data_IF_947219542077
#
_entry.id   IF_947219542077
#
_cell.length_a   1.000
_cell.length_b   1.000
_cell.length_c   1.000
_cell.angle_alpha   90.00
_cell.angle_beta   90.00
_cell.angle_gamma   90.00
#
_symmetry.space_group_name_H-M   'P 1'
#
loop_
_entity.id
_entity.type
_entity.pdbx_description
1 polymer ?
#
# COMPACT_ATOMS: atom_id res chain seq x y z
N UNK A 1 -56.71 15.02 -1.78
CA UNK A 1 -56.33 15.67 -2.90
C UNK A 1 -54.90 15.87 -3.70
N UNK A 2 -54.46 15.96 -4.22
CA UNK A 2 -53.46 16.30 -4.81
C UNK A 2 -52.73 18.06 -5.03
N UNK A 3 -51.26 17.76 -4.87
CA UNK A 3 -50.38 19.12 -5.17
C UNK A 3 -49.07 19.02 -4.52
N UNK A 4 -48.43 18.55 -5.28
CA UNK A 4 -47.41 19.40 -5.94
C UNK A 4 -46.46 20.26 -5.47
N UNK A 5 -45.11 20.15 -6.03
CA UNK A 5 -43.89 20.55 -5.68
C UNK A 5 -43.83 22.17 -5.29
N UNK A 6 -42.79 22.34 -4.56
CA UNK A 6 -42.09 23.79 -4.75
C UNK A 6 -40.68 23.84 -4.76
N UNK A 7 -39.89 23.69 -5.70
CA UNK A 7 -38.70 24.43 -6.10
C UNK A 7 -38.38 25.68 -5.20
N UNK A 8 -37.42 25.69 -4.63
CA UNK A 8 -37.02 26.62 -3.81
C UNK A 8 -35.87 27.54 -4.85
N UNK A 9 -36.30 28.26 -6.19
CA UNK A 9 -35.46 29.18 -6.62
C UNK A 9 -35.03 30.09 -5.85
N UNK A 10 -34.02 30.49 -4.88
CA UNK A 10 -33.76 31.55 -4.51
C UNK A 10 -32.35 32.45 -5.72
N UNK A 11 -33.59 33.17 -6.41
CA UNK A 11 -32.96 34.08 -6.86
C UNK A 11 -32.97 35.63 -7.00
N UNK A 12 -31.82 36.36 -6.22
CA UNK A 12 -31.99 37.90 -6.84
C UNK A 12 -32.62 38.63 -5.56
N UNK A 13 -31.73 39.55 -4.95
CA UNK A 13 -31.25 40.90 -4.72
C UNK A 13 -30.22 41.07 -5.41
N UNK A 14 -30.24 41.68 -7.24
CA UNK A 14 -29.87 42.99 -6.99
C UNK A 14 -28.33 44.18 -6.94
N UNK A 15 -27.59 43.92 -7.95
CA UNK A 15 -27.58 44.66 -8.59
C UNK A 15 -26.79 46.23 -8.62
N UNK A 16 -25.68 45.94 -9.13
CA UNK A 16 -24.80 47.55 -9.27
C UNK A 16 -23.59 47.18 -8.77
N UNK A 17 -22.21 47.04 -9.90
CA UNK A 17 -21.42 48.00 -9.86
C UNK A 17 -20.13 47.60 -9.17
N UNK A 18 -18.73 47.15 -9.51
CA UNK A 18 -17.25 46.91 -9.74
C UNK A 18 -17.28 45.48 -9.83
N UNK A 19 -15.97 45.09 -11.25
CA UNK A 19 -14.86 44.67 -10.71
C UNK A 19 -14.72 43.75 -9.50
N UNK A 20 -14.80 42.79 -10.01
CA UNK A 20 -13.51 41.80 -9.07
C UNK A 20 -14.24 40.29 -9.62
N UNK A 21 -13.57 40.03 -10.76
CA UNK A 21 -12.78 39.06 -11.08
C UNK A 21 -12.65 37.47 -10.33
N UNK A 22 -13.18 37.23 -9.28
CA UNK A 22 -13.01 35.68 -8.40
C UNK A 22 -13.08 34.87 -8.65
N UNK A 23 -11.77 35.09 -9.81
CA UNK A 23 -10.88 33.46 -10.21
C UNK A 23 -10.87 32.42 -9.36
N UNK A 24 -11.90 31.58 -9.37
CA UNK A 24 -12.14 29.87 -9.04
C UNK A 24 -10.37 30.06 -9.02
N UNK A 25 -9.71 29.50 -8.10
CA UNK A 25 -8.24 29.46 -7.40
C UNK A 25 -8.00 28.16 -8.62
N UNK A 26 -7.21 28.71 -9.57
CA UNK A 26 -7.04 27.78 -10.50
C UNK A 26 -6.37 26.43 -10.24
N UNK A 27 -7.03 25.21 -9.97
CA UNK A 27 -6.66 23.74 -9.85
C UNK A 27 -5.84 23.58 -8.63
N UNK A 28 -6.22 23.34 -7.68
CA UNK A 28 -5.37 22.01 -6.87
C UNK A 28 -5.07 20.82 -8.08
N UNK A 29 -4.44 21.29 -8.39
CA UNK A 29 -3.60 20.10 -9.25
C UNK A 29 -3.59 18.54 -8.86
N UNK A 30 -4.04 17.98 -8.82
CA UNK A 30 -4.19 16.18 -8.30
C UNK A 30 -2.64 16.02 -8.49
N UNK A 31 -1.23 16.42 -7.60
CA UNK A 31 -0.30 15.36 -7.56
C UNK A 31 -0.60 13.86 -7.58
N UNK A 32 -0.46 13.13 -7.95
CA UNK A 32 0.04 11.56 -7.89
C UNK A 32 0.74 11.62 -6.50
N UNK A 33 0.66 10.85 -5.76
CA UNK A 33 0.98 10.67 -4.39
C UNK A 33 2.67 10.08 -4.63
N UNK A 34 3.97 10.92 -4.20
CA UNK A 34 5.02 9.55 -4.67
C UNK A 34 5.13 8.29 -3.65
N UNK A 35 5.47 7.24 -4.24
CA UNK A 35 5.96 5.74 -3.93
C UNK A 35 6.80 6.16 -2.95
N UNK A 36 6.85 5.50 -1.54
CA UNK A 36 7.73 5.31 -0.13
C UNK A 36 8.80 5.00 -0.72
N UNK A 37 9.98 4.81 0.04
CA UNK A 37 11.47 4.68 0.14
C UNK A 37 11.35 3.12 0.67
N UNK A 38 11.27 2.11 -0.12
CA UNK A 38 11.77 0.55 0.65
C UNK A 38 13.33 0.45 1.70
N UNK A 39 13.47 -0.25 3.32
CA UNK A 39 14.40 -0.20 3.40
C UNK A 39 15.17 -1.79 3.53
N UNK A 40 16.54 -2.22 3.94
CA UNK A 40 16.65 -2.90 3.32
C UNK A 40 16.79 -3.52 5.32
N UNK A 41 16.03 -4.99 5.29
CA UNK A 41 15.33 -5.36 6.92
C UNK A 41 16.82 -5.34 7.95
N UNK A 42 18.07 -5.77 6.97
CA UNK A 42 19.17 -5.62 7.51
C UNK A 42 19.40 -4.95 7.88
N UNK A 43 19.52 -3.83 8.09
CA UNK A 43 20.06 -2.49 8.09
C UNK A 43 19.54 -1.58 9.53
N UNK A 44 18.70 -2.32 10.00
CA UNK A 44 17.70 -1.47 11.26
C UNK A 44 17.30 -2.62 12.05
N UNK A 45 17.38 -2.28 13.63
CA UNK A 45 17.05 -3.16 14.53
C UNK A 45 15.87 -3.03 15.55
N UNK A 46 15.53 -1.76 14.82
CA UNK A 46 14.02 -1.51 14.82
C UNK A 46 12.44 -2.51 14.38
N UNK A 47 11.20 -2.29 14.85
CA UNK A 47 10.58 -2.91 14.02
C UNK A 47 10.30 -2.68 13.08
N UNK A 48 9.74 -3.25 12.19
CA UNK A 48 10.03 -2.78 10.45
C UNK A 48 8.12 -3.23 10.22
N UNK A 49 8.20 -2.97 8.77
CA UNK A 49 6.53 -2.99 8.30
C UNK A 49 6.77 -3.68 7.07
N UNK A 50 6.26 -5.06 6.68
CA UNK A 50 6.55 -6.04 5.51
C UNK A 50 4.61 -5.70 4.40
N UNK A 51 4.71 -4.88 3.57
CA UNK A 51 3.38 -5.23 2.92
C UNK A 51 3.76 -6.96 1.60
N UNK A 52 3.23 -7.88 2.24
CA UNK A 52 3.47 -9.03 1.36
C UNK A 52 2.25 -8.92 0.32
N UNK A 53 2.43 -9.12 -0.87
CA UNK A 53 2.20 -8.95 -2.40
C UNK A 53 1.86 -10.39 -2.64
N UNK A 54 2.38 -11.35 -2.47
CA UNK A 54 2.41 -12.94 -3.13
C UNK A 54 2.74 -13.87 -1.90
N UNK A 55 2.62 -15.06 -1.92
CA UNK A 55 2.63 -16.23 -1.05
C UNK A 55 2.50 -17.55 -1.22
N UNK A 56 3.61 -18.23 -1.66
CA UNK A 56 3.07 -19.63 -1.91
C UNK A 56 3.72 -20.63 -0.59
N UNK A 57 3.55 -21.92 -0.48
CA UNK A 57 3.86 -22.67 -0.06
C UNK A 57 5.50 -23.56 -0.46
N UNK A 58 6.24 -23.40 0.81
CA UNK A 58 7.38 -23.99 0.00
C UNK A 58 7.73 -25.51 -0.26
N UNK A 59 6.48 -26.11 0.16
CA UNK A 59 7.04 -27.70 0.23
C UNK A 59 6.00 -28.12 -1.20
N UNK A 60 4.71 -27.37 -1.65
CA UNK A 60 4.52 -27.43 -2.98
C UNK A 60 4.66 -26.78 -3.77
N UNK A 61 4.91 -25.60 -4.02
CA UNK A 61 5.20 -23.96 -4.33
C UNK A 61 6.07 -23.71 -5.29
N UNK A 62 6.19 -23.68 -6.48
CA UNK A 62 6.84 -23.25 -7.21
C UNK A 62 7.51 -21.40 -7.29
N UNK A 63 8.33 -21.35 -6.47
CA UNK A 63 8.87 -19.61 -6.21
C UNK A 63 8.75 -18.94 -7.68
N UNK A 64 8.78 -19.75 -9.35
CA UNK A 64 8.29 -19.29 -10.51
C UNK A 64 6.82 -18.79 -9.96
N UNK A 65 6.09 -18.93 -9.56
CA UNK A 65 4.88 -18.36 -9.43
C UNK A 65 4.74 -17.07 -8.60
N UNK A 66 5.77 -16.74 -8.34
CA UNK A 66 5.91 -15.57 -7.20
C UNK A 66 6.73 -14.89 -7.98
N UNK A 67 7.25 -14.79 -9.35
CA UNK A 67 7.97 -13.67 -10.65
C UNK A 67 6.93 -12.75 -10.98
N UNK A 68 5.73 -13.12 -11.03
CA UNK A 68 4.98 -12.07 -11.67
C UNK A 68 4.82 -10.86 -10.70
N UNK A 69 4.91 -11.38 -9.31
CA UNK A 69 4.85 -9.80 -8.16
C UNK A 69 6.24 -9.20 -8.16
N UNK A 70 7.46 -10.35 -8.42
CA UNK A 70 8.80 -9.88 -8.79
C UNK A 70 9.36 -8.57 -9.48
N UNK A 71 8.45 -9.37 -10.76
CA UNK A 71 8.66 -8.29 -11.89
C UNK A 71 7.36 -6.93 -11.57
N UNK A 72 6.65 -7.06 -11.04
CA UNK A 72 5.43 -5.73 -11.04
C UNK A 72 6.11 -4.75 -10.16
N UNK A 73 6.80 -5.28 -8.82
CA UNK A 73 7.62 -4.42 -8.12
C UNK A 73 8.59 -3.81 -8.49
N UNK A 74 9.81 -4.52 -9.30
CA UNK A 74 10.57 -3.95 -10.16
C UNK A 74 10.59 -3.04 -10.86
N UNK A 75 8.92 -2.76 -11.49
CA UNK A 75 8.50 -1.74 -12.45
C UNK A 75 8.54 -0.71 -11.61
N UNK A 76 8.27 -0.92 -10.50
CA UNK A 76 7.75 0.49 -9.60
C UNK A 76 9.04 0.73 -8.50
N UNK A 77 10.41 0.15 -9.13
CA UNK A 77 11.56 0.57 -8.86
C UNK A 77 11.85 -0.21 -7.45
N UNK A 78 11.08 -1.21 -6.60
CA UNK A 78 11.02 -2.12 -5.90
C UNK A 78 12.29 -3.31 -5.89
N UNK A 79 13.42 -3.89 -5.85
CA UNK A 79 13.86 -4.92 -5.79
C UNK A 79 13.29 -6.01 -4.44
N UNK A 80 12.71 -6.86 -4.78
CA UNK A 80 12.49 -7.88 -3.69
C UNK A 80 12.75 -9.33 -4.53
N UNK A 81 13.24 -10.35 -3.28
CA UNK A 81 13.26 -11.78 -3.54
C UNK A 81 12.57 -12.59 -2.92
N UNK A 82 12.01 -13.59 -2.79
CA UNK A 82 11.43 -14.44 -2.50
C UNK A 82 11.62 -14.14 -1.03
N UNK A 83 11.57 -14.26 0.16
CA UNK A 83 12.15 -14.30 1.70
C UNK A 83 11.19 -14.75 3.02
N UNK A 84 11.69 -15.63 3.50
CA UNK A 84 11.35 -16.63 4.53
C UNK A 84 10.05 -15.55 5.78
N UNK A 85 8.87 -15.59 5.58
CA UNK A 85 8.47 -14.77 6.49
C UNK A 85 8.56 -14.77 8.30
N UNK A 86 9.58 -15.96 8.58
CA UNK A 86 10.37 -16.71 9.94
C UNK A 86 10.83 -15.80 9.96
N UNK A 87 11.81 -15.14 9.28
CA UNK A 87 13.03 -13.97 9.54
C UNK A 87 11.69 -12.72 9.77
N UNK A 88 11.04 -12.42 9.84
CA UNK A 88 10.12 -11.35 10.95
C UNK A 88 9.28 -11.78 11.93
N UNK A 89 9.56 -11.41 13.30
CA UNK A 89 8.68 -11.76 14.29
C UNK A 89 7.28 -11.99 14.09
N UNK A 90 6.63 -12.72 14.08
CA UNK A 90 5.06 -13.16 13.77
C UNK A 90 4.57 -12.96 12.29
N UNK A 91 5.14 -12.81 11.66
CA UNK A 91 4.60 -12.73 10.21
C UNK A 91 4.27 -14.10 9.87
N UNK A 92 5.33 -15.67 9.69
CA UNK A 92 5.23 -16.90 9.57
C UNK A 92 3.89 -17.17 9.95
N UNK A 93 3.29 -16.66 11.39
CA UNK A 93 2.10 -17.60 12.28
C UNK A 93 0.77 -16.83 11.38
N UNK A 94 1.04 -15.43 10.88
CA UNK A 94 0.01 -14.50 10.40
C UNK A 94 -0.45 -14.78 8.84
N UNK A 95 0.96 -15.25 7.96
CA UNK A 95 0.52 -15.47 6.50
C UNK A 95 -0.36 -16.64 6.63
N UNK A 96 0.71 -17.85 7.52
CA UNK A 96 -0.12 -19.59 7.63
C UNK A 96 -1.19 -19.21 7.96
N UNK A 97 -1.64 -18.82 8.93
CA UNK A 97 -3.11 -18.60 9.46
C UNK A 97 -4.33 -17.65 8.39
N UNK A 98 -3.50 -16.80 7.46
CA UNK A 98 -4.02 -16.26 6.24
C UNK A 98 -4.44 -17.43 5.06
N UNK A 99 -3.20 -18.15 4.76
CA UNK A 99 -3.27 -18.65 3.51
C UNK A 99 -4.01 -20.06 3.38
N UNK A 100 -3.31 -20.88 4.64
CA UNK A 100 -3.29 -22.12 5.18
C UNK A 100 -1.95 -22.82 5.00
N UNK A 101 -1.36 -22.20 4.49
CA UNK A 101 0.22 -22.74 4.28
C UNK A 101 0.88 -23.47 5.46
N UNK A 102 1.72 -24.34 5.58
CA UNK A 102 2.53 -25.01 6.83
C UNK A 102 3.87 -23.90 6.80
N UNK A 103 4.55 -23.70 5.69
CA UNK A 103 5.73 -22.93 5.30
C UNK A 103 5.58 -22.08 4.22
N UNK A 104 4.89 -21.23 4.66
CA UNK A 104 4.90 -19.93 3.02
C UNK A 104 6.24 -19.24 2.83
N UNK A 105 6.61 -18.90 1.89
CA UNK A 105 7.22 -18.19 1.37
C UNK A 105 6.84 -16.88 0.10
N UNK A 106 7.11 -15.54 1.11
CA UNK A 106 6.61 -14.54 0.16
C UNK A 106 7.39 -13.34 -0.45
N UNK A 107 6.60 -12.72 -1.12
CA UNK A 107 7.03 -11.29 -1.76
C UNK A 107 6.48 -10.23 -0.93
N UNK A 108 7.55 -9.30 -0.90
CA UNK A 108 6.77 -8.43 0.30
C UNK A 108 8.14 -6.99 -0.01
N UNK A 109 7.29 -5.97 0.20
CA UNK A 109 8.00 -4.91 0.46
C UNK A 109 8.44 -4.38 1.78
N UNK A 110 9.40 -4.02 2.42
CA UNK A 110 9.97 -3.77 3.60
C UNK A 110 10.04 -1.97 3.76
N UNK A 111 9.23 -1.51 4.83
CA UNK A 111 9.11 -0.24 5.33
C UNK A 111 9.76 -0.19 7.21
N UNK A 112 10.23 1.13 6.86
CA UNK A 112 10.59 1.60 8.51
C UNK A 112 9.00 2.51 9.13
N UNK A 113 8.31 2.62 8.57
CA UNK A 113 6.96 3.31 9.27
C UNK A 113 5.66 2.45 8.47
N UNK A 114 4.61 2.56 9.61
CA UNK A 114 3.70 2.01 9.01
C UNK A 114 2.62 3.14 8.25
N UNK A 115 3.20 4.43 8.26
CA UNK A 115 2.67 5.57 6.73
C UNK A 115 2.96 4.94 6.00
N UNK A 116 4.52 4.41 6.06
CA UNK A 116 4.68 3.99 4.53
C UNK A 116 4.54 2.91 4.02
N UNK A 117 4.23 1.58 4.77
CA UNK A 117 3.53 0.98 4.43
C UNK A 117 2.05 0.69 3.94
N UNK A 118 1.27 1.83 4.92
CA UNK A 118 -0.29 2.47 4.34
C UNK A 118 -0.10 3.00 3.38
N UNK A 119 0.87 3.72 2.62
CA UNK A 119 0.81 4.60 1.87
C UNK A 119 1.18 3.73 0.32
N UNK A 120 2.07 2.63 0.40
CA UNK A 120 2.42 1.76 -0.58
C UNK A 120 1.08 0.83 -1.03
N UNK A 121 0.13 0.33 0.37
CA UNK A 121 -0.61 -0.13 0.27
C UNK A 121 -1.81 0.69 -0.92
N UNK A 122 -2.45 1.61 -0.02
CA UNK A 122 -2.94 2.20 -0.75
C UNK A 122 -2.43 2.80 -2.70
N UNK A 123 -1.55 3.33 -2.78
CA UNK A 123 -1.04 2.95 -4.04
C UNK A 123 -0.79 1.93 -5.26
N UNK A 124 -0.36 0.79 -4.26
CA UNK A 124 -0.01 -0.44 -4.99
C UNK A 124 -2.21 -0.76 -5.42
N UNK A 125 -2.25 -0.86 -6.24
CA UNK A 125 -3.24 -0.80 -6.74
C UNK A 125 -3.68 -2.53 -6.82
N UNK A 126 -2.76 -3.73 -6.74
CA UNK A 126 -2.54 -4.99 -6.87
C UNK A 126 -2.85 -5.92 -5.15
N UNK A 127 -2.55 -7.31 -5.46
CA UNK A 127 -3.37 -7.60 -4.17
C UNK A 127 -1.91 -7.83 -3.03
N UNK A 128 -2.02 -7.05 -2.34
CA UNK A 128 -1.87 -6.74 -0.99
C UNK A 128 -2.02 -8.30 -0.32
N UNK A 129 -1.50 -9.19 0.24
CA UNK A 129 -1.91 -10.46 0.64
C UNK A 129 -2.21 -9.75 2.53
N UNK A 130 -0.89 -9.08 3.10
CA UNK A 130 -1.40 -8.81 4.23
C UNK A 130 -0.27 -7.37 4.72
N UNK A 131 -0.17 -6.26 5.72
CA UNK A 131 0.49 -6.01 6.07
C UNK A 131 0.92 -6.58 7.82
N UNK A 132 2.37 -6.93 7.71
CA UNK A 132 2.61 -7.12 9.37
C UNK A 132 3.82 -6.38 9.76
N UNK A 133 3.39 -6.33 11.02
CA UNK A 133 4.88 -5.36 11.81
C UNK A 133 5.69 -6.58 12.88
N UNK A 134 6.72 -5.94 12.64
CA UNK A 134 7.51 -7.13 13.45
C UNK A 134 9.62 -6.73 13.39
N UNK A 135 9.75 -7.42 14.15
CA UNK A 135 11.65 -7.32 14.61
C UNK A 135 12.16 -8.39 13.36
N UNK A 136 12.81 -8.08 12.57
CA UNK A 136 13.74 -8.71 11.59
C UNK A 136 14.74 -9.52 12.26
N UNK A 137 14.81 -10.89 12.40
CA UNK A 137 15.78 -11.97 12.96
C UNK A 137 16.65 -13.08 12.46
N UNK A 138 16.59 -12.93 10.72
CA UNK A 138 17.42 -13.58 10.10
C UNK A 138 19.18 -12.92 10.18
N UNK A 139 19.07 -11.68 9.96
CA UNK A 139 20.41 -10.70 10.61
C UNK A 139 20.81 -10.42 9.32
N UNK A 140 21.93 -9.44 9.03
CA UNK A 140 22.44 -8.90 8.06
C UNK A 140 23.42 -10.75 7.43
N UNK A 141 22.95 -11.19 6.43
CA UNK A 141 24.02 -12.30 6.13
C UNK A 141 25.10 -11.34 5.98
N UNK A 142 26.19 -12.06 6.70
CA UNK A 142 27.97 -11.01 6.45
C UNK A 142 28.39 -11.98 5.45
#
# INVERSE_FOLDING_TARGET
MLSAALLSTAACTGGGGDDDDTAADPSVAATTPAWPTAIDPATTTEPLFVVWTDVVETGEGDTTALQPSIDSLAALGYQTLPWDPACQSGAEERLAGLTGFADPLGVGVVFATAQDAGTFDTLYDGNTISVTDGTYTCGATS
#
